data_IF_430447574543
#
_entry.id   IF_430447574543
#
_cell.length_a   1.000
_cell.length_b   1.000
_cell.length_c   1.000
_cell.angle_alpha   90.00
_cell.angle_beta   90.00
_cell.angle_gamma   90.00
#
_symmetry.space_group_name_H-M   'P 1'
#
loop_
_entity.id
_entity.type
_entity.pdbx_description
1 polymer ?
#
# COMPACT_ATOMS: atom_id res chain seq x y z
N UNK A 1 8.89 11.71 17.50
CA UNK A 1 7.19 11.31 16.99
C UNK A 1 7.62 9.84 16.79
N UNK A 2 6.03 9.62 18.41
CA UNK A 2 6.60 8.39 18.82
C UNK A 2 5.72 7.61 17.35
N UNK A 3 5.81 6.15 16.65
CA UNK A 3 4.84 5.70 15.63
C UNK A 3 3.76 5.15 16.42
N UNK A 4 3.82 5.68 18.10
CA UNK A 4 2.70 4.63 19.11
C UNK A 4 1.41 5.26 19.17
N UNK A 5 0.89 6.56 18.18
CA UNK A 5 -0.05 6.94 18.54
C UNK A 5 -1.07 6.81 16.66
N UNK A 6 -0.21 6.57 15.61
CA UNK A 6 -0.35 6.19 14.46
C UNK A 6 -1.51 5.01 14.40
N UNK A 7 -2.94 5.37 14.23
CA UNK A 7 -4.05 4.32 13.90
C UNK A 7 -3.34 3.61 12.87
N UNK A 8 -3.25 2.07 13.02
CA UNK A 8 -3.02 1.50 11.82
C UNK A 8 -3.26 1.34 10.75
N UNK A 9 -4.25 2.07 10.16
CA UNK A 9 -4.38 2.75 8.78
C UNK A 9 -3.55 3.85 8.27
N UNK A 10 -2.92 4.84 9.04
CA UNK A 10 -1.80 5.25 9.28
C UNK A 10 -0.59 4.97 9.19
N UNK A 11 -0.33 4.16 9.56
CA UNK A 11 0.90 3.24 9.83
C UNK A 11 1.09 2.81 8.14
N UNK A 12 -0.11 1.86 7.84
CA UNK A 12 0.15 1.84 6.51
C UNK A 12 -0.16 2.62 5.34
N UNK A 13 -0.74 3.82 5.47
CA UNK A 13 -1.05 4.78 4.68
C UNK A 13 0.79 5.48 4.55
N UNK A 14 1.68 5.45 5.62
CA UNK A 14 3.13 5.59 5.31
C UNK A 14 3.75 5.14 4.86
N UNK A 15 3.38 3.85 4.03
CA UNK A 15 4.38 2.25 3.45
C UNK A 15 3.66 2.71 1.96
N UNK A 16 3.23 3.76 1.37
CA UNK A 16 3.40 4.20 0.21
C UNK A 16 4.71 4.64 -0.57
N UNK A 17 6.02 4.17 -0.26
CA UNK A 17 6.77 4.02 -1.01
C UNK A 17 6.87 3.08 -2.36
N UNK A 18 7.44 3.49 -3.36
CA UNK A 18 7.92 2.13 -4.24
C UNK A 18 7.53 0.81 -3.96
N UNK A 19 6.70 -0.02 -4.52
CA UNK A 19 7.15 -1.48 -3.87
C UNK A 19 6.73 -1.55 -2.57
N UNK A 20 6.14 -0.79 -1.73
CA UNK A 20 5.55 -0.79 -0.37
C UNK A 20 4.04 -1.58 -0.18
N UNK A 21 3.78 -1.54 1.16
CA UNK A 21 2.37 -2.12 1.39
C UNK A 21 1.32 -0.96 1.64
N UNK A 22 1.50 0.34 1.53
CA UNK A 22 0.61 1.36 1.60
C UNK A 22 -0.74 1.39 0.03
N UNK A 23 -1.49 1.69 1.00
CA UNK A 23 -2.99 1.82 0.21
C UNK A 23 -2.82 1.54 -1.35
N UNK A 24 -2.11 2.89 -2.25
CA UNK A 24 -1.98 3.46 -3.15
C UNK A 24 -1.30 2.24 -4.16
N UNK A 25 0.14 1.96 -3.17
CA UNK A 25 0.88 1.06 -4.00
C UNK A 25 0.13 -0.60 -4.05
N UNK A 26 -0.53 -0.90 -3.19
CA UNK A 26 -1.57 -2.27 -3.48
C UNK A 26 -2.53 -2.07 -4.05
N UNK A 27 -3.35 -1.07 -4.11
CA UNK A 27 -4.10 -0.41 -5.70
C UNK A 27 -3.37 -0.87 -7.26
N UNK A 28 -2.24 0.02 -7.26
CA UNK A 28 -1.54 -0.30 -8.61
C UNK A 28 -0.59 -1.76 -8.72
N UNK A 29 -0.60 -2.43 -7.31
CA UNK A 29 -0.37 -3.96 -7.80
C UNK A 29 -1.50 -4.50 -8.18
N UNK A 30 -2.41 -4.32 -7.42
CA UNK A 30 -3.69 -5.10 -8.06
C UNK A 30 -4.04 -4.69 -9.58
N UNK A 31 -4.11 -3.75 -10.00
CA UNK A 31 -4.30 -3.24 -11.43
C UNK A 31 -3.47 -4.00 -12.47
N UNK A 32 -2.13 -3.74 -11.59
CA UNK A 32 -0.54 -4.60 -12.69
C UNK A 32 -1.18 -6.01 -12.79
N UNK A 33 -1.32 -6.87 -11.38
CA UNK A 33 -1.72 -7.90 -11.47
C UNK A 33 -2.68 -8.75 -12.34
N UNK A 34 -4.28 -7.59 -12.54
CA UNK A 34 -4.98 -7.94 -13.18
C UNK A 34 -4.47 -8.27 -14.65
N UNK A 35 -4.00 -7.41 -15.00
CA UNK A 35 -3.54 -7.08 -16.51
C UNK A 35 -2.44 -8.34 -16.78
N UNK A 36 -1.79 -9.08 -16.20
CA UNK A 36 -0.62 -10.03 -15.90
C UNK A 36 -1.66 -11.31 -16.11
N UNK A 37 -2.78 -11.41 -15.30
CA UNK A 37 -3.45 -13.16 -15.25
C UNK A 37 -4.48 -12.59 -16.06
N UNK A 38 -4.68 -11.56 -17.03
CA UNK A 38 -5.70 -11.70 -17.87
C UNK A 38 -7.43 -11.76 -17.69
N UNK A 39 -7.44 -11.04 -16.47
CA UNK A 39 -8.42 -10.38 -15.94
C UNK A 39 -9.08 -9.72 -16.31
#
# INVERSE_FOLDING_TARGET
MLVEDLAPKQVVAARNSYGGTGFEQVKQAIAEAKVIVGE
#
